data_IF_918457489685
#
_entry.id   IF_918457489685
#
_cell.length_a   1.000
_cell.length_b   1.000
_cell.length_c   1.000
_cell.angle_alpha   90.00
_cell.angle_beta   90.00
_cell.angle_gamma   90.00
#
_symmetry.space_group_name_H-M   'P 1'
#
loop_
_entity.id
_entity.type
_entity.pdbx_description
1 polymer ?
#
# COMPACT_ATOMS: atom_id res chain seq x y z
N UNK A 1 -13.30 -19.49 12.47
CA UNK A 1 -11.96 -19.23 13.47
C UNK A 1 -11.80 -17.96 14.10
N UNK A 2 -10.91 -17.74 15.24
CA UNK A 2 -10.73 -16.39 15.78
C UNK A 2 -9.30 -16.32 15.13
N UNK A 3 -9.43 -14.63 15.54
CA UNK A 3 -8.11 -14.16 15.16
C UNK A 3 -7.06 -14.48 16.31
N UNK A 4 -5.85 -15.07 15.15
CA UNK A 4 -5.04 -15.66 16.25
C UNK A 4 -3.71 -14.36 16.04
N UNK A 5 -3.47 -13.78 15.28
CA UNK A 5 -2.66 -12.81 14.77
C UNK A 5 -2.30 -11.78 15.57
N UNK A 6 -3.16 -11.33 16.35
CA UNK A 6 -3.08 -10.12 17.63
C UNK A 6 -4.13 -10.56 18.64
N UNK A 7 -3.70 -9.74 19.71
CA UNK A 7 -4.44 -9.99 20.94
C UNK A 7 -5.49 -8.93 21.00
N UNK A 8 -6.91 -8.71 21.80
CA UNK A 8 -7.33 -7.49 21.93
C UNK A 8 -6.57 -6.85 22.76
N UNK A 9 -6.50 -5.25 22.57
CA UNK A 9 -6.05 -4.20 23.50
C UNK A 9 -6.48 -3.14 23.23
N UNK A 10 -6.97 -2.69 24.50
CA UNK A 10 -8.05 -1.32 24.16
C UNK A 10 -6.50 -0.10 23.99
N UNK A 11 -7.17 1.13 22.76
CA UNK A 11 -6.05 2.16 23.03
C UNK A 11 -6.10 3.01 24.30
N UNK A 12 -7.14 2.85 24.97
CA UNK A 12 -7.62 3.85 26.26
C UNK A 12 -6.57 3.29 27.08
N UNK A 13 -5.88 2.10 27.51
CA UNK A 13 -4.92 0.96 28.54
C UNK A 13 -4.17 0.82 28.25
N UNK A 14 -3.32 1.60 27.17
CA UNK A 14 -1.90 1.17 26.47
C UNK A 14 -1.22 2.37 26.59
N UNK A 15 0.47 2.50 27.27
CA UNK A 15 1.50 3.25 27.36
C UNK A 15 1.34 4.07 25.60
N UNK A 16 1.25 5.53 26.45
CA UNK A 16 1.17 6.34 24.79
C UNK A 16 2.62 6.39 24.29
N UNK A 17 2.71 6.30 23.03
CA UNK A 17 3.89 6.58 22.00
C UNK A 17 3.87 8.22 21.72
N UNK A 18 5.44 7.82 22.82
CA UNK A 18 6.26 9.13 22.63
C UNK A 18 6.97 9.48 21.02
N UNK A 19 6.38 10.48 20.37
CA UNK A 19 7.41 10.36 19.30
C UNK A 19 8.31 11.32 19.76
N UNK A 20 9.26 11.05 18.68
CA UNK A 20 10.51 12.18 18.47
C UNK A 20 10.59 13.85 18.85
N UNK A 21 11.17 14.11 18.90
CA UNK A 21 11.19 15.65 19.51
C UNK A 21 9.48 16.22 20.14
N UNK A 22 9.06 15.42 20.91
CA UNK A 22 7.62 15.82 21.59
C UNK A 22 6.52 15.75 20.72
N UNK A 23 6.58 15.54 19.12
CA UNK A 23 5.32 15.49 18.57
C UNK A 23 4.34 14.62 18.50
N UNK A 24 2.80 15.36 18.72
CA UNK A 24 2.15 14.71 19.24
C UNK A 24 1.01 13.92 18.18
N UNK A 25 1.29 14.22 16.95
CA UNK A 25 1.25 13.04 15.81
C UNK A 25 1.59 12.58 14.75
N UNK A 26 2.32 11.31 14.47
CA UNK A 26 2.95 10.95 13.03
C UNK A 26 2.13 10.74 12.26
N UNK A 27 2.19 11.23 10.90
CA UNK A 27 1.55 10.47 9.26
C UNK A 27 2.50 9.94 8.16
N UNK A 28 1.74 9.32 7.76
CA UNK A 28 2.44 9.01 6.30
C UNK A 28 1.89 9.08 5.10
N UNK A 29 2.60 9.77 4.33
CA UNK A 29 1.67 9.90 2.49
C UNK A 29 1.71 7.98 2.01
N UNK A 30 1.20 7.28 1.97
CA UNK A 30 1.00 5.78 1.21
C UNK A 30 0.61 6.68 0.05
N UNK A 31 1.57 6.61 -1.22
CA UNK A 31 1.71 6.35 -2.39
C UNK A 31 1.72 4.77 -3.14
N UNK A 32 0.15 4.59 -3.56
CA UNK A 32 0.21 3.66 -4.36
C UNK A 32 0.66 3.93 -5.60
N UNK A 33 1.47 2.88 -6.52
CA UNK A 33 2.33 2.74 -7.28
C UNK A 33 1.91 1.29 -7.91
N UNK A 34 0.99 1.44 -8.56
CA UNK A 34 0.01 -0.08 -9.11
C UNK A 34 0.57 0.14 -10.64
N UNK A 35 0.61 -1.55 -11.00
CA UNK A 35 0.19 -2.00 -12.34
C UNK A 35 -0.70 -3.00 -12.30
N UNK A 36 -2.05 -3.27 -13.79
CA UNK A 36 -3.04 -3.85 -13.95
C UNK A 36 -3.04 -3.98 -15.19
N UNK A 37 -2.61 -5.52 -15.06
CA UNK A 37 -2.81 -6.43 -16.41
C UNK A 37 -4.14 -6.01 -16.87
N UNK A 38 -3.95 -5.76 -18.49
CA UNK A 38 -5.37 -5.52 -19.28
C UNK A 38 -6.65 -6.66 -19.78
N UNK A 39 -7.56 -6.74 -19.48
CA UNK A 39 -8.66 -7.86 -19.66
C UNK A 39 -8.29 -8.53 -18.10
N UNK A 40 -7.90 -8.58 -16.95
CA UNK A 40 -8.45 -8.63 -15.49
C UNK A 40 -8.98 -7.78 -14.82
N UNK A 41 -10.28 -8.63 -14.45
CA UNK A 41 -11.06 -8.06 -13.44
C UNK A 41 -10.21 -7.32 -12.27
N UNK A 42 -10.17 -5.89 -11.50
CA UNK A 42 -9.80 -5.46 -11.02
C UNK A 42 -10.87 -3.71 -10.55
N UNK A 43 -10.54 -2.95 -9.93
CA UNK A 43 -11.06 -2.03 -9.33
C UNK A 43 -11.47 -1.25 -10.86
N UNK A 44 -13.28 -1.17 -10.17
CA UNK A 44 -13.60 -0.36 -11.84
C UNK A 44 -14.20 1.04 -10.89
N UNK A 45 -14.11 2.01 -11.78
CA UNK A 45 -15.07 3.37 -11.84
C UNK A 45 -16.49 3.11 -12.40
N UNK A 46 -16.38 1.84 -13.29
CA UNK A 46 -17.75 1.78 -14.06
C UNK A 46 -18.04 0.54 -14.19
N UNK A 47 -18.92 -0.09 -13.06
CA UNK A 47 -19.43 -1.82 -13.26
C UNK A 47 -19.92 -2.03 -14.77
N UNK A 48 -20.48 -1.25 -15.43
CA UNK A 48 -21.13 -1.71 -16.77
C UNK A 48 -20.19 -1.86 -17.41
N UNK A 49 -19.06 -2.04 -18.03
CA UNK A 49 -17.71 -2.09 -18.70
C UNK A 49 -16.72 -3.03 -17.87
N UNK A 50 -17.31 -3.65 -16.81
CA UNK A 50 -16.04 -4.51 -16.09
C UNK A 50 -15.94 -6.11 -16.74
N UNK A 51 -17.12 -6.32 -17.30
CA UNK A 51 -16.96 -7.80 -17.64
C UNK A 51 -16.66 -7.65 -19.14
N UNK A 52 -16.37 -6.31 -20.03
CA UNK A 52 -15.82 -6.34 -21.38
C UNK A 52 -14.45 -7.09 -21.65
N UNK A 53 -14.23 -7.17 -22.56
CA UNK A 53 -13.23 -7.78 -23.30
C UNK A 53 -12.51 -7.35 -24.07
N UNK A 54 -11.71 -6.00 -24.50
CA UNK A 54 -11.46 -5.12 -23.28
C UNK A 54 -12.28 -4.03 -23.07
N UNK A 55 -11.77 -4.07 -21.61
CA UNK A 55 -12.77 -3.04 -20.94
C UNK A 55 -11.92 -1.88 -20.85
N UNK A 56 -11.23 -1.41 -21.93
CA UNK A 56 -10.67 0.36 -22.13
C UNK A 56 -10.68 1.34 -21.03
N UNK A 57 -12.51 1.07 -20.64
CA UNK A 57 -12.51 2.42 -19.77
C UNK A 57 -11.64 2.22 -18.49
N UNK A 58 -12.34 0.55 -17.54
CA UNK A 58 -11.61 0.91 -16.76
C UNK A 58 -9.98 0.12 -16.44
N UNK A 59 -9.29 -0.09 -17.77
CA UNK A 59 -8.06 -0.04 -17.84
C UNK A 59 -7.38 1.58 -18.24
N UNK A 60 -8.26 2.11 -18.71
CA UNK A 60 -7.50 3.63 -19.07
C UNK A 60 -7.37 4.28 -17.74
N UNK A 61 -8.52 4.60 -16.70
CA UNK A 61 -8.55 5.71 -15.90
C UNK A 61 -6.81 4.85 -14.32
N UNK A 62 -6.53 2.94 -14.84
CA UNK A 62 -5.95 2.97 -13.56
C UNK A 62 -4.60 3.36 -14.29
N UNK A 63 -4.32 3.10 -15.55
CA UNK A 63 -3.18 3.63 -16.57
C UNK A 63 -2.97 4.91 -16.44
N UNK A 64 -3.92 5.88 -16.31
CA UNK A 64 -3.15 6.95 -16.43
C UNK A 64 -2.60 7.62 -15.38
N UNK A 65 -2.90 6.90 -13.75
CA UNK A 65 -2.31 7.04 -12.20
C UNK A 65 -0.44 6.67 -13.10
N UNK A 66 0.06 5.47 -13.73
CA UNK A 66 1.23 5.64 -14.04
C UNK A 66 2.17 6.63 -14.95
N UNK A 67 0.56 7.07 -15.89
CA UNK A 67 1.28 7.88 -16.68
C UNK A 67 1.32 9.39 -16.81
N UNK A 68 0.42 9.69 -16.15
CA UNK A 68 0.57 11.13 -15.63
C UNK A 68 0.04 11.73 -14.38
N UNK A 69 -1.03 10.69 -13.41
CA UNK A 69 -0.68 11.02 -12.12
C UNK A 69 0.52 10.58 -11.06
N UNK A 70 0.89 10.11 -11.29
CA UNK A 70 2.40 10.07 -10.29
C UNK A 70 3.29 11.63 -10.53
N UNK A 71 3.59 12.07 -12.02
CA UNK A 71 3.97 13.16 -11.47
C UNK A 71 3.61 14.45 -11.52
N UNK A 72 2.26 14.88 -11.35
CA UNK A 72 1.62 15.67 -10.95
C UNK A 72 1.53 15.53 -9.47
N UNK A 73 1.62 14.49 -9.11
CA UNK A 73 1.56 13.64 -7.59
C UNK A 73 3.28 14.70 -7.03
N UNK A 74 3.85 13.74 -7.84
CA UNK A 74 5.58 14.28 -7.47
C UNK A 74 5.85 15.86 -7.26
N UNK A 75 5.47 16.12 -8.31
CA UNK A 75 5.56 18.02 -7.99
C UNK A 75 4.98 18.66 -6.76
N UNK A 76 3.76 17.54 -6.33
CA UNK A 76 3.03 18.64 -5.15
C UNK A 76 3.42 17.83 -3.94
N UNK A 77 4.30 16.59 -4.17
CA UNK A 77 5.01 16.39 -2.74
C UNK A 77 5.97 17.31 -2.63
N UNK A 78 6.76 17.41 -3.27
CA UNK A 78 8.19 18.61 -3.49
C UNK A 78 7.82 19.47 -3.20
N UNK A 79 6.79 20.34 -3.68
CA UNK A 79 6.46 21.36 -3.28
C UNK A 79 6.36 21.67 -1.32
N UNK A 80 5.70 21.02 -1.20
CA UNK A 80 5.59 20.71 0.41
C UNK A 80 6.65 19.76 0.99
N UNK A 81 7.63 19.57 0.47
CA UNK A 81 8.53 19.04 1.41
C UNK A 81 8.52 17.53 1.62
N UNK A 82 7.45 16.90 0.99
CA UNK A 82 6.75 15.46 2.10
C UNK A 82 7.72 14.46 1.12
N UNK A 83 7.98 13.48 2.00
CA UNK A 83 8.80 12.24 1.60
C UNK A 83 7.64 11.16 1.44
N UNK A 84 7.38 10.53 0.12
CA UNK A 84 6.56 9.64 0.41
C UNK A 84 6.80 8.55 0.63
N UNK A 85 6.02 7.35 1.17
CA UNK A 85 5.65 5.80 1.65
C UNK A 85 5.44 5.69 0.20
N UNK A 86 6.22 4.81 -0.51
CA UNK A 86 5.57 4.05 -1.69
C UNK A 86 4.93 2.44 -1.82
N UNK A 87 3.75 2.15 -1.94
CA UNK A 87 3.36 0.75 -1.95
C UNK A 87 3.67 0.24 -3.80
N UNK A 88 4.31 -0.10 -3.46
CA UNK A 88 5.24 -0.61 -4.94
C UNK A 88 4.96 -2.22 -5.42
N UNK A 89 3.65 -2.15 -6.18
CA UNK A 89 3.92 -3.58 -6.84
C UNK A 89 5.13 -3.98 -7.80
N UNK A 90 5.98 -5.09 -7.44
CA UNK A 90 6.99 -5.29 -8.16
C UNK A 90 7.25 -5.20 -9.74
N UNK A 91 5.93 -6.22 -10.38
CA UNK A 91 6.10 -5.28 -12.13
C UNK A 91 6.17 -3.73 -12.10
N UNK A 92 5.64 -2.97 -11.18
CA UNK A 92 5.98 -1.36 -11.73
C UNK A 92 7.61 -1.13 -11.91
N UNK A 93 8.69 -1.76 -11.25
CA UNK A 93 10.24 -1.46 -11.65
C UNK A 93 10.29 -1.98 -12.85
N UNK A 94 9.89 -3.02 -13.59
CA UNK A 94 10.62 -3.08 -14.88
C UNK A 94 9.50 -2.13 -16.01
N UNK A 95 8.57 -2.43 -15.81
CA UNK A 95 7.72 -1.36 -16.50
C UNK A 95 7.59 -0.20 -16.62
N UNK A 96 8.19 0.85 -15.72
CA UNK A 96 7.86 1.83 -15.31
C UNK A 96 9.49 2.66 -14.54
N UNK A 97 10.40 2.30 -15.34
CA UNK A 97 11.79 2.49 -14.65
C UNK A 97 11.93 4.07 -13.85
N UNK A 98 11.59 4.80 -14.86
CA UNK A 98 11.62 6.24 -14.78
C UNK A 98 10.77 6.72 -13.74
N UNK A 99 9.82 6.16 -13.01
CA UNK A 99 9.19 6.27 -11.52
C UNK A 99 10.21 5.80 -10.42
N UNK A 100 10.67 4.46 -10.70
CA UNK A 100 11.68 4.03 -9.69
C UNK A 100 12.65 4.93 -9.76
N UNK A 101 13.38 5.72 -10.82
CA UNK A 101 14.59 6.26 -10.66
C UNK A 101 13.91 8.36 -10.03
N UNK A 102 12.71 8.17 -10.12
CA UNK A 102 12.38 9.46 -9.57
C UNK A 102 12.14 9.29 -8.56
N UNK A 103 11.36 8.25 -7.30
CA UNK A 103 11.53 7.73 -6.12
C UNK A 103 12.61 7.61 -5.99
N UNK A 104 13.63 7.00 -6.68
CA UNK A 104 15.28 6.97 -5.79
C UNK A 104 16.22 8.54 -5.53
N UNK A 105 15.54 9.26 -6.52
CA UNK A 105 16.64 10.79 -6.46
C UNK A 105 15.88 11.46 -5.37
N UNK A 106 14.67 11.24 -4.93
CA UNK A 106 13.67 11.68 -3.98
C UNK A 106 13.94 11.30 -2.21
N UNK A 107 14.51 9.75 -2.40
CA UNK A 107 14.82 9.24 -1.32
C UNK A 107 12.92 8.70 -0.92
N UNK A 108 12.74 8.17 -1.71
CA UNK A 108 10.87 7.58 -0.79
C UNK A 108 11.28 6.35 -0.53
N UNK A 109 10.34 6.08 0.73
CA UNK A 109 10.35 4.70 1.66
C UNK A 109 10.09 4.18 0.31
N UNK A 110 10.40 2.55 0.24
CA UNK A 110 9.72 1.56 -0.61
C UNK A 110 8.89 0.73 0.81
N UNK A 111 7.60 0.15 0.65
CA UNK A 111 6.86 -0.57 0.82
C UNK A 111 6.53 -1.99 -0.31
N UNK A 112 6.45 -3.13 0.00
CA UNK A 112 6.41 -4.14 -1.14
C UNK A 112 4.79 -4.57 -1.20
N UNK A 113 4.11 -3.91 -2.29
CA UNK A 113 2.35 -4.11 -2.76
C UNK A 113 1.72 -5.22 -3.55
N UNK A 114 2.39 -6.89 -3.28
CA UNK A 114 1.94 -7.33 -4.50
C UNK A 114 2.98 -7.31 -5.79
N UNK A 115 2.79 -8.59 -6.82
CA UNK A 115 3.19 -8.63 -8.17
C UNK A 115 2.52 -7.52 -8.49
N UNK A 116 1.07 -7.08 -8.79
CA UNK A 116 0.50 -6.43 -9.36
C UNK A 116 -0.69 -6.31 -8.45
N UNK A 117 -1.65 -5.26 -8.76
CA UNK A 117 -2.81 -4.90 -8.19
C UNK A 117 -4.26 -5.60 -8.70
N UNK A 118 -4.03 -6.80 -9.94
CA UNK A 118 -4.38 -7.68 -10.74
C UNK A 118 -4.77 -8.82 -10.29
N UNK A 119 -3.94 -9.44 -8.87
CA UNK A 119 -4.15 -11.00 -8.37
C UNK A 119 -4.05 -10.27 -6.95
N UNK A 120 -5.36 -10.91 -6.29
CA UNK A 120 -5.37 -10.75 -4.95
C UNK A 120 -4.06 -11.88 -4.49
N UNK A 121 -3.71 -11.26 -2.65
CA UNK A 121 -3.27 -12.63 -2.12
C UNK A 121 -3.76 -13.18 -1.23
N UNK A 122 -4.23 -13.91 -1.75
CA UNK A 122 -5.31 -15.08 -1.17
C UNK A 122 -5.49 -16.04 -1.31
N UNK A 123 -5.79 -17.21 -0.45
CA UNK A 123 -6.25 -18.80 -1.46
C UNK A 123 -4.51 -19.19 -1.81
N UNK A 124 -3.26 -19.03 -0.87
CA UNK A 124 -2.23 -19.52 -1.91
C UNK A 124 -1.56 -20.41 -0.58
N UNK A 125 -0.77 -21.80 -0.95
CA UNK A 125 -0.31 -22.42 -0.57
C UNK A 125 0.60 -21.70 -0.05
N UNK A 126 1.56 -22.09 1.57
CA UNK A 126 2.65 -21.80 2.15
C UNK A 126 3.64 -21.75 1.33
N UNK A 127 4.17 -22.70 0.64
CA UNK A 127 5.36 -22.58 -0.37
C UNK A 127 5.07 -21.89 -1.59
N UNK A 128 4.06 -21.98 -2.06
CA UNK A 128 4.11 -20.44 -3.19
C UNK A 128 3.67 -19.55 -2.92
N UNK A 129 2.74 -18.70 -1.72
CA UNK A 129 3.29 -17.56 -1.03
C UNK A 129 4.44 -17.21 -0.83
N UNK A 130 5.53 -18.09 0.08
CA UNK A 130 7.08 -17.70 -0.13
C UNK A 130 7.55 -17.38 -0.53
N UNK A 131 7.80 -18.13 -2.37
CA UNK A 131 7.95 -17.84 -3.10
C UNK A 131 7.89 -16.26 -3.63
N UNK A 132 6.47 -16.17 -4.02
CA UNK A 132 5.70 -15.17 -4.70
C UNK A 132 6.15 -14.03 -3.80
N UNK A 133 6.11 -14.07 -2.16
CA UNK A 133 6.47 -12.84 -1.44
C UNK A 133 7.76 -13.00 -1.82
N UNK A 134 9.10 -13.71 -1.88
CA UNK A 134 10.44 -13.67 -2.12
C UNK A 134 10.61 -12.61 -3.43
N UNK A 135 10.01 -13.03 -4.43
CA UNK A 135 10.45 -12.88 -5.88
C UNK A 135 9.95 -11.25 -5.64
N UNK A 136 8.71 -11.26 -5.15
CA UNK A 136 8.40 -9.56 -5.41
C UNK A 136 9.32 -8.72 -4.56
N UNK A 137 9.77 -9.37 -3.35
CA UNK A 137 10.78 -8.46 -2.47
C UNK A 137 12.05 -8.38 -2.76
N UNK A 138 12.62 -9.26 -3.56
CA UNK A 138 13.94 -8.97 -3.93
C UNK A 138 13.61 -8.38 -5.63
N UNK A 139 12.88 -8.11 -5.79
CA UNK A 139 12.67 -7.06 -7.56
C UNK A 139 12.64 -5.92 -7.09
N UNK A 140 11.75 -5.35 -6.01
CA UNK A 140 11.56 -4.04 -5.47
C UNK A 140 13.09 -4.12 -4.52
N UNK A 141 13.74 -4.86 -4.05
CA UNK A 141 15.27 -4.21 -3.68
C UNK A 141 16.22 -3.83 -4.73
N UNK A 142 16.12 -4.68 -5.83
CA UNK A 142 17.07 -4.58 -7.09
C UNK A 142 16.51 -3.81 -7.59
N UNK A 143 15.27 -3.12 -8.24
CA UNK A 143 15.05 -1.58 -8.38
C UNK A 143 15.39 -0.63 -7.89
N UNK A 144 15.27 -0.53 -6.39
CA UNK A 144 14.83 0.70 -5.91
C UNK A 144 16.56 0.80 -5.04
N UNK A 145 17.44 -0.68 -4.81
CA UNK A 145 18.82 -0.55 -4.13
C UNK A 145 18.30 -0.73 -2.26
N UNK A 146 16.82 -0.80 -2.35
CA UNK A 146 16.74 -0.95 -0.96
C UNK A 146 15.60 -2.17 -0.54
N UNK A 147 15.74 -2.98 0.56
CA UNK A 147 14.91 -3.89 0.91
C UNK A 147 14.05 -3.51 1.40
N UNK A 148 12.32 -3.67 1.07
CA UNK A 148 10.94 -3.18 1.56
C UNK A 148 11.25 -3.88 2.88
N UNK A 149 10.79 -2.59 3.68
CA UNK A 149 10.97 -3.13 5.38
C UNK A 149 8.98 -3.88 5.69
N UNK A 150 8.10 -2.74 4.87
CA UNK A 150 6.68 -2.96 4.79
C UNK A 150 6.01 -3.61 3.48
N UNK A 151 4.93 -4.27 4.19
CA UNK A 151 3.82 -4.97 3.31
C UNK A 151 2.91 -4.09 3.15
N UNK A 152 2.27 -3.95 2.07
CA UNK A 152 0.22 -4.41 2.19
C UNK A 152 0.21 -5.26 1.05
N UNK A 153 -0.91 -6.25 0.97
CA UNK A 153 -1.47 -7.00 -0.32
C UNK A 153 -2.28 -6.28 -1.13
N UNK A 154 -2.16 -6.74 -1.89
CA UNK A 154 -3.28 -6.07 -2.94
C UNK A 154 -5.20 -6.29 -2.43
N UNK A 155 -5.45 -5.05 -2.01
CA UNK A 155 -6.99 -4.92 -1.87
C UNK A 155 -6.94 -5.30 -0.55
N UNK A 156 -5.67 -4.93 0.29
CA UNK A 156 -5.52 -5.33 1.71
C UNK A 156 -5.77 -7.03 2.18
N UNK A 157 -5.27 -7.70 0.87
CA UNK A 157 -5.56 -9.25 1.16
C UNK A 157 -4.18 -9.69 1.76
N UNK A 158 -3.88 -10.93 2.43
CA UNK A 158 -3.09 -11.38 3.18
C UNK A 158 -3.74 -13.00 3.60
N UNK A 159 -2.55 -13.69 3.42
CA UNK A 159 -3.53 -15.54 4.41
C UNK A 159 -2.68 -14.97 5.78
N UNK A 160 -2.60 -15.96 6.57
CA UNK A 160 -2.75 -16.22 8.09
C UNK A 160 -0.84 -16.23 8.08
N UNK A 161 -0.53 -17.08 6.99
CA UNK A 161 0.82 -17.05 7.19
C UNK A 161 1.74 -15.32 6.57
N UNK A 162 1.17 -15.12 5.90
CA UNK A 162 2.09 -14.01 5.16
C UNK A 162 2.98 -13.01 6.01
N UNK A 163 2.41 -12.40 7.38
CA UNK A 163 3.17 -11.52 8.62
C UNK A 163 4.44 -12.89 8.90
N UNK A 164 4.46 -14.08 9.05
CA UNK A 164 5.40 -14.68 9.42
C UNK A 164 6.36 -15.30 8.15
N UNK A 165 5.78 -15.49 6.69
CA UNK A 165 6.79 -15.40 6.14
C UNK A 165 7.29 -13.78 5.40
N UNK A 166 7.12 -13.00 5.62
CA UNK A 166 7.53 -11.30 5.70
C UNK A 166 8.38 -11.28 6.77
N UNK A 167 8.22 -11.57 7.84
CA UNK A 167 9.46 -11.79 8.86
C UNK A 167 10.61 -12.47 8.74
N UNK A 168 10.55 -13.95 7.98
CA UNK A 168 11.75 -14.61 7.57
C UNK A 168 12.38 -13.86 6.47
N UNK A 169 11.57 -13.22 5.59
CA UNK A 169 12.45 -12.29 4.65
C UNK A 169 12.99 -10.91 5.00
N UNK A 170 12.55 -10.79 6.34
CA UNK A 170 13.24 -9.33 7.10
C UNK A 170 12.09 -8.45 7.18
N UNK A 171 11.16 -8.25 6.39
CA UNK A 171 10.09 -7.29 6.53
C UNK A 171 9.71 -7.22 8.07
N UNK A 172 9.34 -5.73 8.88
CA UNK A 172 8.82 -5.47 9.91
C UNK A 172 7.54 -4.82 10.20
N UNK A 173 7.31 -4.68 9.06
CA UNK A 173 5.80 -4.23 9.06
C UNK A 173 4.44 -4.26 8.30
N UNK A 174 3.33 -4.58 8.49
CA UNK A 174 2.33 -5.12 7.33
C UNK A 174 1.14 -3.84 7.71
N UNK A 175 0.38 -3.77 6.47
CA UNK A 175 -0.48 -2.27 6.31
C UNK A 175 -2.12 -2.99 6.82
N UNK A 176 -2.20 -4.09 6.38
CA UNK A 176 -3.53 -4.58 5.72
C UNK A 176 -4.36 -4.74 6.54
N UNK A 177 -3.72 -5.01 8.34
CA UNK A 177 -4.92 -5.06 9.21
C UNK A 177 -5.34 -3.38 9.70
N UNK A 178 -6.73 -2.96 9.33
CA UNK A 178 -6.89 -1.44 9.41
C UNK A 178 -7.65 -1.40 10.94
N UNK A 179 -7.13 -1.60 11.94
CA UNK A 179 -7.87 -1.72 13.24
C UNK A 179 -7.47 -1.00 13.78
N UNK A 180 -6.59 0.00 14.33
CA UNK A 180 -6.07 1.17 14.91
C UNK A 180 -5.49 2.39 14.39
N UNK A 181 -5.06 3.51 15.25
CA UNK A 181 -4.76 4.22 15.30
C UNK A 181 -3.15 4.75 15.34
N UNK A 182 -3.10 3.24 16.25
CA UNK A 182 -1.25 3.55 16.33
C UNK A 182 -0.79 2.18 15.79
N UNK A 183 0.24 1.93 15.72
CA UNK A 183 1.24 0.72 15.68
C UNK A 183 0.95 -0.06 16.74
N UNK A 184 1.03 -1.28 16.46
CA UNK A 184 0.74 -2.54 17.94
C UNK A 184 1.53 -3.59 16.98
N UNK A 185 1.88 -4.31 18.02
CA UNK A 185 2.51 -5.94 17.74
C UNK A 185 1.38 -6.89 17.03
N UNK A 186 2.61 -7.86 16.36
CA UNK A 186 1.12 -9.12 15.83
C UNK A 186 2.18 -10.04 16.94
N UNK A 187 1.27 -11.21 16.99
CA UNK A 187 2.00 -11.90 18.10
C UNK A 187 2.71 -13.02 17.06
N UNK A 188 3.62 -12.39 15.55
CA UNK A 188 4.54 -13.21 15.09
C UNK A 188 5.75 -11.92 15.65
N UNK A 189 6.14 -12.27 16.27
CA UNK A 189 7.39 -11.20 17.18
C UNK A 189 8.57 -10.86 16.01
N UNK A 190 8.53 -9.58 16.48
CA UNK A 190 9.46 -8.17 15.60
C UNK A 190 8.73 -7.91 14.17
N UNK A 191 7.33 -8.11 14.24
CA UNK A 191 6.75 -7.53 13.13
C UNK A 191 5.57 -7.14 13.83
N UNK A 192 4.98 -5.72 13.01
CA UNK A 192 4.48 -4.90 13.78
C UNK A 192 3.05 -4.58 12.50
N UNK A 193 1.81 -4.61 12.76
CA UNK A 193 1.01 -3.62 12.25
C UNK A 193 1.09 -2.40 12.49
N UNK A 194 1.17 -1.60 11.41
CA UNK A 194 1.13 -0.41 10.72
C UNK A 194 0.08 0.11 10.45
N UNK A 195 -0.99 1.24 11.12
CA UNK A 195 -2.58 1.00 10.54
C UNK A 195 -2.55 2.04 9.20
N UNK A 196 -3.39 1.29 7.90
CA UNK A 196 -3.60 1.50 7.09
C UNK A 196 -5.08 2.64 7.32
N UNK A 197 -5.48 3.15 6.23
CA UNK A 197 -6.82 4.00 6.08
C UNK A 197 -7.59 3.91 5.16
N UNK A 198 -8.69 3.09 5.32
CA UNK A 198 -10.15 3.22 4.12
C UNK A 198 -10.51 4.54 4.00
N UNK A 199 -10.38 5.06 4.74
CA UNK A 199 -11.79 6.30 5.32
C UNK A 199 -10.62 7.48 4.32
N UNK A 200 -9.59 7.48 4.59
CA UNK A 200 -8.78 9.05 4.43
C UNK A 200 -7.73 8.48 3.39
N UNK A 201 -8.56 7.56 2.46
CA UNK A 201 -7.91 6.63 1.19
C UNK A 201 -8.86 7.94 -0.13
N UNK A 202 -7.77 8.13 -0.88
CA UNK A 202 -8.62 8.94 -2.16
C UNK A 202 -9.64 8.11 -3.28
N UNK A 203 -8.83 6.81 -3.07
CA UNK A 203 -10.15 6.08 -4.13
C UNK A 203 -11.53 6.69 -3.44
N UNK A 204 -11.43 6.06 -2.08
CA UNK A 204 -12.52 5.69 -1.60
C UNK A 204 -13.59 7.27 -1.13
N UNK A 205 -12.36 8.30 -1.24
CA UNK A 205 -13.04 9.71 -0.82
C UNK A 205 -12.96 10.65 -2.50
N UNK A 206 -12.67 10.10 -3.55
CA UNK A 206 -12.62 10.90 -4.92
C UNK A 206 -13.06 9.85 -5.15
N UNK A 207 -12.81 8.68 -5.84
CA UNK A 207 -13.33 7.64 -7.07
C UNK A 207 -14.68 7.05 -6.61
N UNK A 208 -14.94 6.87 -5.32
CA UNK A 208 -16.21 5.94 -4.80
C UNK A 208 -17.35 6.82 -4.49
N UNK A 209 -16.84 7.98 -3.60
CA UNK A 209 -17.91 9.03 -2.63
C UNK A 209 -18.09 10.62 -4.04
N UNK A 210 -16.86 10.85 -4.37
CA UNK A 210 -17.17 11.60 -5.40
C UNK A 210 -17.19 13.10 -4.81
N UNK A 211 -16.48 12.76 -3.78
CA UNK A 211 -16.59 13.90 -2.69
C UNK A 211 -15.03 15.18 -3.68
N UNK A 212 -15.00 16.43 -3.60
CA UNK A 212 -14.00 17.04 -4.26
C UNK A 212 -13.69 17.79 -2.88
N UNK A 213 -12.06 18.37 -3.33
CA UNK A 213 -10.95 18.77 -2.50
C UNK A 213 -11.74 19.79 -1.12
N UNK A 214 -12.48 21.19 -1.56
CA UNK A 214 -12.93 21.13 -0.68
C UNK A 214 -14.28 20.62 0.74
N UNK A 215 -15.00 20.14 -0.24
CA UNK A 215 -15.59 18.75 0.85
C UNK A 215 -14.48 18.31 1.61
N UNK A 216 -13.55 17.57 1.35
CA UNK A 216 -12.65 16.87 1.83
C UNK A 216 -11.94 17.62 3.02
N UNK A 217 -11.64 19.12 2.82
CA UNK A 217 -11.32 20.19 3.78
C UNK A 217 -12.36 19.62 4.97
N UNK A 218 -12.11 19.76 6.15
CA UNK A 218 -12.73 19.63 7.49
C UNK A 218 -13.15 21.24 7.32
N UNK A 219 -14.60 21.38 7.15
CA UNK A 219 -14.99 22.84 7.67
C UNK A 219 -14.18 24.14 8.63
N UNK A 220 -13.31 25.37 8.35
CA UNK A 220 -12.62 26.17 8.68
C UNK A 220 -13.56 26.15 10.43
N UNK A 221 -13.12 25.53 11.48
CA UNK A 221 -13.68 26.15 12.59
C UNK A 221 -13.51 28.13 12.92
#
# INVERSE_FOLDING_TARGET
>A
MENTLYEYSPITEREPIHWPDGKRVAFYVGLNIEHFHVDKSSTSIHDATAALLPDALNYGWRDYGVRVGVWRLIESLDRHGIRASVLLNSEVAERYPQIIEAGRRRDWAWLAHGRTNSVLHTDLDVEAERKELLDIVDTIEKATGQRPRGWMGPALTETFNTPKLLRELGLQYVLDWTSDDQPFPLSVPGMLSVPYTVELNDLGVFGFKGLTGPQFRPCPR
#
